data_IF_469161451844
#
_entry.id   IF_469161451844
#
_cell.length_a   1.000
_cell.length_b   1.000
_cell.length_c   1.000
_cell.angle_alpha   90.00
_cell.angle_beta   90.00
_cell.angle_gamma   90.00
#
_symmetry.space_group_name_H-M   'P 1'
#
loop_
_entity.id
_entity.type
_entity.pdbx_description
1 polymer ?
#
# COMPACT_ATOMS: atom_id res chain seq x y z
N UNK A 1 -8.78 1.39 -18.33
CA UNK A 1 -8.95 -0.34 -18.17
C UNK A 1 -10.14 -0.18 -17.52
N UNK A 2 -10.93 -1.35 -18.27
CA UNK A 2 -12.53 -2.25 -18.15
C UNK A 2 -12.29 -2.93 -16.87
N UNK A 3 -13.22 -3.30 -16.54
CA UNK A 3 -13.48 -4.11 -15.14
C UNK A 3 -13.84 -5.52 -15.20
N UNK A 4 -13.34 -5.94 -16.76
CA UNK A 4 -13.28 -7.44 -16.92
C UNK A 4 -11.91 -8.40 -17.11
N UNK A 5 -10.65 -7.25 -16.80
CA UNK A 5 -9.51 -8.11 -16.53
C UNK A 5 -9.28 -8.36 -15.57
N UNK A 6 -9.57 -8.83 -14.29
CA UNK A 6 -9.19 -8.92 -13.09
C UNK A 6 -8.55 -10.36 -12.84
N UNK A 7 -8.98 -11.19 -13.85
CA UNK A 7 -8.44 -12.54 -13.62
C UNK A 7 -7.03 -12.94 -13.88
N UNK A 8 -6.53 -11.77 -14.90
CA UNK A 8 -4.98 -11.78 -15.05
C UNK A 8 -4.38 -10.64 -14.53
N UNK A 9 -4.66 -10.34 -13.92
CA UNK A 9 -3.84 -9.35 -12.77
C UNK A 9 -3.34 -10.35 -11.61
N UNK A 10 -1.67 -9.26 -11.08
CA UNK A 10 -0.94 -10.49 -9.59
C UNK A 10 -1.07 -8.92 -9.23
N UNK A 11 -1.56 -8.94 -7.74
CA UNK A 11 -0.66 -7.67 -6.54
C UNK A 11 -0.17 -8.38 -5.81
N UNK A 12 0.54 -7.10 -5.17
CA UNK A 12 1.36 -7.55 -4.03
C UNK A 12 1.13 -6.56 -2.78
N UNK A 13 0.87 -6.56 -1.74
CA UNK A 13 1.07 -5.20 -0.49
C UNK A 13 2.73 -5.41 -0.35
N UNK A 14 2.70 -3.99 -0.47
CA UNK A 14 3.94 -3.00 -0.08
C UNK A 14 3.88 -2.23 1.08
N UNK A 15 4.60 -2.33 1.93
CA UNK A 15 4.44 -1.37 3.03
C UNK A 15 6.02 -0.54 2.88
N UNK A 16 5.78 0.72 3.23
CA UNK A 16 7.01 1.84 3.35
C UNK A 16 7.07 2.47 4.44
N UNK A 17 8.19 2.76 4.58
CA UNK A 17 8.26 3.95 5.87
C UNK A 17 7.78 5.34 5.18
N UNK A 18 8.07 6.58 6.72
CA UNK A 18 7.83 7.66 6.19
C UNK A 18 8.88 8.59 4.94
N UNK A 19 9.49 8.09 4.84
CA UNK A 19 10.47 8.37 4.01
C UNK A 19 10.73 7.93 2.68
N UNK A 20 9.56 6.85 2.55
CA UNK A 20 9.57 6.14 1.30
C UNK A 20 10.66 4.70 0.83
N UNK A 21 11.08 4.19 2.29
CA UNK A 21 11.90 3.05 2.29
C UNK A 21 11.09 1.83 2.07
N UNK A 22 11.20 0.80 0.78
CA UNK A 22 10.71 -0.27 1.33
C UNK A 22 10.58 -1.52 2.33
N UNK A 23 9.92 -2.02 3.55
CA UNK A 23 10.15 -2.36 4.52
C UNK A 23 9.58 -3.78 4.26
N UNK A 24 8.54 -4.15 3.43
CA UNK A 24 8.35 -5.08 3.57
C UNK A 24 7.19 -5.41 2.07
N UNK A 25 7.33 -6.81 1.42
CA UNK A 25 6.44 -6.82 0.11
C UNK A 25 6.31 -8.23 0.25
N UNK A 26 4.83 -8.29 -0.54
CA UNK A 26 4.30 -9.78 0.02
C UNK A 26 4.68 -10.31 -1.36
N UNK A 27 4.45 -12.05 -1.00
CA UNK A 27 4.26 -12.76 -2.53
C UNK A 27 2.66 -12.10 -2.99
N UNK A 28 2.79 -12.26 -4.52
CA UNK A 28 1.67 -12.17 -5.04
C UNK A 28 0.58 -12.55 -4.61
N UNK A 29 -0.78 -12.15 -4.98
CA UNK A 29 -1.37 -12.57 -5.11
C UNK A 29 -2.95 -12.58 -6.28
N UNK A 30 -3.35 -12.56 -6.76
CA UNK A 30 -4.36 -12.70 -7.97
C UNK A 30 -4.91 -11.42 -7.86
N UNK A 31 -5.29 -10.09 -9.23
CA UNK A 31 -5.85 -9.30 -8.63
C UNK A 31 -7.55 -9.06 -8.30
N UNK A 32 -8.13 -10.46 -8.00
CA UNK A 32 -9.10 -10.48 -8.09
C UNK A 32 -9.31 -10.54 -5.86
N UNK A 33 -8.24 -10.87 -5.55
CA UNK A 33 -8.25 -11.21 -3.96
C UNK A 33 -8.45 -9.60 -3.78
N UNK A 34 -9.46 -9.21 -2.73
CA UNK A 34 -9.30 -8.04 -1.81
C UNK A 34 -8.24 -7.82 -1.04
N UNK A 35 -7.60 -6.18 -1.08
CA UNK A 35 -6.88 -5.97 -0.86
C UNK A 35 -6.91 -5.95 1.15
N UNK A 36 -7.78 -5.84 1.32
CA UNK A 36 -8.31 -6.23 2.89
C UNK A 36 -8.38 -7.67 3.35
N UNK A 37 -8.82 -8.67 2.50
CA UNK A 37 -8.33 -10.28 2.44
C UNK A 37 -7.13 -10.18 2.46
N UNK A 38 -6.04 -9.91 1.82
CA UNK A 38 -4.73 -10.16 1.18
C UNK A 38 -4.24 -9.72 2.72
N UNK A 39 -4.00 -8.25 3.02
CA UNK A 39 -3.62 -7.92 4.67
C UNK A 39 -4.02 -8.68 5.85
N UNK A 40 -5.04 -9.18 6.10
CA UNK A 40 -5.94 -10.20 6.61
C UNK A 40 -4.79 -11.76 7.02
N UNK A 41 -4.79 -11.88 5.79
CA UNK A 41 -3.84 -13.11 4.98
C UNK A 41 -2.71 -13.61 5.59
N UNK A 42 -2.07 -11.93 5.53
CA UNK A 42 -0.74 -12.03 5.96
C UNK A 42 -0.33 -11.46 6.91
N UNK A 43 -1.82 -11.58 8.15
CA UNK A 43 -1.71 -11.38 9.79
C UNK A 43 -1.43 -10.22 10.09
N UNK A 44 -1.54 -8.66 8.86
CA UNK A 44 -1.15 -7.55 9.35
C UNK A 44 -2.24 -7.07 10.92
N UNK A 45 -3.42 -7.50 10.53
CA UNK A 45 -4.32 -7.44 11.93
C UNK A 45 -3.41 -8.10 13.70
N UNK A 46 -2.98 -8.65 13.09
CA UNK A 46 -2.45 -9.52 14.69
C UNK A 46 -1.07 -8.46 14.71
N UNK A 47 -0.42 -8.45 13.88
CA UNK A 47 0.95 -7.71 14.31
C UNK A 47 0.39 -6.45 14.30
N UNK A 48 -0.25 -5.49 14.40
CA UNK A 48 -0.57 -4.49 14.37
C UNK A 48 -1.30 -4.31 15.94
N UNK A 49 -2.00 -5.80 16.60
CA UNK A 49 -2.59 -5.79 17.96
C UNK A 49 -1.00 -6.22 18.37
N UNK A 50 -0.87 -6.20 18.48
CA UNK A 50 0.45 -7.78 19.21
C UNK A 50 1.83 -6.53 18.98
N UNK A 51 2.03 -5.50 18.30
CA UNK A 51 3.49 -5.36 17.79
C UNK A 51 2.96 -3.69 18.23
N UNK A 52 4.56 -3.47 17.89
CA UNK A 52 4.81 -1.77 18.46
C UNK A 52 3.59 -1.04 17.48
N UNK A 53 3.46 0.52 18.42
CA UNK A 53 2.71 1.62 18.11
C UNK A 53 3.00 2.14 17.20
N UNK A 54 2.24 1.68 15.90
CA UNK A 54 2.88 2.68 14.91
C UNK A 54 1.57 2.76 13.71
N UNK A 55 1.20 3.83 13.05
CA UNK A 55 0.33 3.94 12.24
C UNK A 55 0.57 3.45 11.03
N UNK A 56 -0.42 3.21 10.28
CA UNK A 56 -0.37 2.73 8.55
C UNK A 56 -1.18 3.19 8.02
N UNK A 57 -0.44 4.35 7.50
CA UNK A 57 -1.32 4.88 5.91
C UNK A 57 -2.05 3.48 5.01
N UNK A 58 -3.19 3.88 4.47
CA UNK A 58 -3.70 2.60 3.67
C UNK A 58 -4.39 3.61 2.82
N UNK A 59 -4.58 2.90 1.68
CA UNK A 59 -6.16 3.04 0.25
C UNK A 59 -7.55 2.38 1.08
N UNK A 60 -8.23 2.73 0.04
CA UNK A 60 -9.83 2.88 0.31
C UNK A 60 -9.96 1.38 0.20
N UNK A 61 -8.85 0.09 -0.70
CA UNK A 61 -9.06 -0.71 -0.42
C UNK A 61 -9.30 -1.71 1.04
N UNK A 62 -8.52 -0.68 1.42
CA UNK A 62 -7.94 -1.64 3.20
C UNK A 62 -8.98 -0.79 4.35
N UNK A 63 -10.14 -0.33 3.64
CA UNK A 63 -11.29 0.30 4.90
C UNK A 63 -11.97 -0.73 5.58
N UNK A 64 -11.70 -0.85 6.89
CA UNK A 64 -12.49 -1.44 7.63
C UNK A 64 -11.41 -2.06 8.50
N UNK A 65 -10.14 -2.03 8.02
CA UNK A 65 -8.90 -2.50 9.14
C UNK A 65 -8.71 -1.71 10.11
N UNK A 66 -9.26 0.01 10.06
CA UNK A 66 -9.63 0.93 11.30
C UNK A 66 -9.55 0.40 12.74
N UNK A 67 -11.35 -0.20 12.28
CA UNK A 67 -11.72 -0.80 13.50
C UNK A 67 -11.01 -2.10 13.59
N UNK A 68 -10.62 -3.27 13.50
CA UNK A 68 -9.79 -3.97 13.84
C UNK A 68 -8.71 -3.96 14.39
N UNK A 69 -7.81 -2.88 14.19
CA UNK A 69 -6.58 -2.58 14.71
C UNK A 69 -6.20 -1.09 15.71
N UNK A 70 -8.03 -0.67 15.99
CA UNK A 70 -7.93 0.05 17.40
C UNK A 70 -7.25 1.73 16.58
N UNK A 71 -7.64 1.75 15.42
CA UNK A 71 -7.42 2.82 14.82
C UNK A 71 -6.27 2.80 14.27
N UNK A 72 -5.00 2.28 13.89
CA UNK A 72 -3.51 2.50 13.39
C UNK A 72 -3.89 1.59 11.96
N UNK A 73 -4.84 1.60 11.39
CA UNK A 73 -5.05 1.88 9.80
C UNK A 73 -5.63 2.93 9.37
N UNK A 74 -4.78 3.53 9.15
CA UNK A 74 -5.73 4.80 8.59
C UNK A 74 -5.72 4.68 7.26
N UNK A 75 -7.47 5.16 7.07
CA UNK A 75 -7.66 4.80 5.21
C UNK A 75 -8.51 6.04 5.25
N UNK A 76 -8.84 6.48 3.87
CA UNK A 76 -9.88 7.64 3.36
C UNK A 76 -11.14 7.54 4.06
N UNK A 77 -11.35 8.79 4.39
CA UNK A 77 -13.08 8.71 4.84
C UNK A 77 -13.46 8.38 4.91
N UNK A 78 -14.80 6.82 4.77
CA UNK A 78 -16.09 6.47 4.45
C UNK A 78 -17.17 7.49 4.53
N UNK A 79 -17.60 7.64 3.01
CA UNK A 79 -18.26 8.48 2.44
C UNK A 79 -19.72 7.87 3.30
N UNK A 80 -20.80 8.53 3.64
CA UNK A 80 -21.80 8.08 4.68
C UNK A 80 -22.87 8.32 3.95
N UNK A 81 -23.04 9.42 3.45
CA UNK A 81 -24.30 10.20 2.68
C UNK A 81 -23.99 9.46 0.72
N UNK A 82 -24.86 8.94 0.49
CA UNK A 82 -24.76 8.69 -1.12
C UNK A 82 -25.74 9.31 -1.89
N UNK A 83 -26.23 9.86 -1.43
CA UNK A 83 -26.73 10.96 -2.40
C UNK A 83 -27.73 12.49 -1.45
N UNK A 84 -27.66 13.22 -2.13
CA UNK A 84 -28.22 14.63 -1.38
C UNK A 84 -27.62 14.84 0.16
N UNK A 85 -26.49 14.96 0.06
CA UNK A 85 -25.88 15.04 1.57
C UNK A 85 -25.93 16.88 1.83
N UNK A 86 -26.11 16.88 2.97
CA UNK A 86 -25.40 18.25 3.55
C UNK A 86 -24.43 19.31 2.66
N UNK A 87 -24.25 20.38 2.50
CA UNK A 87 -23.01 20.76 1.71
C UNK A 87 -22.02 21.05 2.69
N UNK A 88 -22.41 21.12 4.22
CA UNK A 88 -21.40 21.12 5.31
C UNK A 88 -20.34 19.76 5.44
N UNK A 89 -21.38 18.96 4.96
CA UNK A 89 -20.69 17.52 5.21
C UNK A 89 -19.98 16.98 3.79
N UNK A 90 -20.31 17.36 2.76
CA UNK A 90 -19.27 17.69 1.77
C UNK A 90 -17.88 18.14 1.55
N UNK A 91 -18.29 19.39 2.17
CA UNK A 91 -17.01 20.26 2.25
C UNK A 91 -15.84 19.76 3.48
N UNK A 92 -16.70 19.26 4.83
CA UNK A 92 -15.80 18.67 5.69
C UNK A 92 -15.39 17.02 5.40
N UNK A 93 -15.80 16.14 3.73
CA UNK A 93 -15.59 15.27 3.95
C UNK A 93 -14.52 15.17 2.93
N UNK A 94 -14.73 16.04 1.72
CA UNK A 94 -13.60 16.64 0.73
C UNK A 94 -12.24 17.30 2.22
N UNK A 95 -12.56 18.09 2.73
CA UNK A 95 -11.08 18.31 2.78
C UNK A 95 -10.18 17.19 4.12
N UNK A 96 -11.10 16.29 4.77
CA UNK A 96 -10.49 15.30 5.03
C UNK A 96 -10.04 13.87 4.15
N UNK A 97 -10.48 13.71 2.77
CA UNK A 97 -9.88 13.30 1.84
C UNK A 97 -8.84 13.65 1.35
N UNK A 98 -8.77 14.63 1.36
CA UNK A 98 -7.70 15.74 0.51
C UNK A 98 -6.51 15.46 1.76
N UNK A 99 -6.62 16.33 2.59
CA UNK A 99 -6.01 15.53 4.07
C UNK A 99 -5.03 14.22 3.67
N UNK A 100 -6.09 13.23 3.93
CA UNK A 100 -5.39 11.83 3.35
C UNK A 100 -4.52 11.70 2.34
N UNK A 101 -5.34 12.53 0.96
CA UNK A 101 -4.43 12.33 -0.14
C UNK A 101 -2.99 12.85 0.14
N UNK A 102 -2.72 13.91 0.24
CA UNK A 102 -1.74 14.25 0.75
C UNK A 102 -0.50 13.71 1.60
N UNK A 103 -1.23 13.08 2.43
CA UNK A 103 -0.08 12.35 3.51
C UNK A 103 -0.01 10.75 2.93
N UNK A 104 -0.85 10.24 2.10
CA UNK A 104 -0.45 9.04 1.15
C UNK A 104 0.35 9.56 -0.48
N UNK A 105 0.96 10.92 -0.49
CA UNK A 105 1.82 11.24 -2.03
C UNK A 105 3.05 10.14 -1.06
N UNK A 106 3.83 10.29 0.46
CA UNK A 106 4.61 9.42 0.72
C UNK A 106 5.04 8.09 0.07
N UNK A 107 3.63 7.52 0.26
CA UNK A 107 3.30 5.97 0.34
C UNK A 107 3.33 5.71 -1.20
N UNK A 108 2.73 6.79 -1.92
CA UNK A 108 3.07 6.50 -3.31
C UNK A 108 4.39 6.94 -4.23
N UNK A 109 5.13 7.81 -3.58
CA UNK A 109 6.75 7.74 -3.90
C UNK A 109 7.51 6.68 -3.17
N UNK A 110 7.23 6.38 -2.19
CA UNK A 110 7.88 4.70 -1.99
C UNK A 110 7.80 3.72 -2.51
N UNK A 111 6.68 3.47 -3.14
CA UNK A 111 6.00 2.63 -4.29
C UNK A 111 6.58 2.72 -5.25
N UNK A 112 7.00 3.82 -5.95
CA UNK A 112 7.20 4.28 -7.10
C UNK A 112 8.56 4.07 -7.61
N UNK A 113 9.69 3.71 -6.13
CA UNK A 113 10.98 3.32 -6.14
C UNK A 113 10.97 1.51 -6.64
N UNK A 114 10.17 1.03 -6.46
CA UNK A 114 9.74 -0.29 -6.75
C UNK A 114 9.01 -0.29 -8.39
N UNK A 115 7.94 0.07 -8.70
CA UNK A 115 7.43 0.44 -9.86
C UNK A 115 8.15 1.04 -10.65
N UNK A 116 8.95 1.75 -10.54
CA UNK A 116 10.14 2.11 -11.59
C UNK A 116 11.39 1.14 -12.16
N UNK A 117 11.73 0.20 -11.68
CA UNK A 117 12.58 -0.89 -12.34
C UNK A 117 11.58 -1.40 -13.20
N UNK A 118 12.23 -1.43 -14.55
CA UNK A 118 11.56 -1.28 -16.22
C UNK A 118 11.31 -3.33 -16.29
N UNK A 119 11.83 -3.82 -15.27
CA UNK A 119 11.24 -5.10 -15.48
C UNK A 119 9.77 -5.30 -14.75
N UNK A 120 8.88 -4.34 -13.89
CA UNK A 120 7.85 -4.45 -13.74
C UNK A 120 7.05 -3.28 -14.46
N UNK A 121 7.92 -2.23 -14.74
CA UNK A 121 6.74 -1.40 -15.52
C UNK A 121 6.83 -1.50 -16.78
N UNK A 122 7.95 -2.45 -17.21
CA UNK A 122 7.50 -3.24 -19.00
C UNK A 122 7.40 -4.91 -18.39
N UNK A 123 6.71 -5.22 -18.20
CA UNK A 123 6.43 -6.67 -17.63
C UNK A 123 6.15 -7.70 -19.22
N UNK A 124 7.23 -8.18 -19.66
CA UNK A 124 6.79 -9.27 -21.11
C UNK A 124 7.23 -10.55 -20.59
N UNK A 125 7.27 -10.82 -19.47
CA UNK A 125 7.63 -11.78 -19.05
C UNK A 125 6.22 -12.89 -18.58
N UNK A 126 6.20 -14.31 -18.28
CA UNK A 126 5.77 -15.24 -18.02
C UNK A 126 4.80 -14.88 -16.39
N UNK A 127 4.09 -15.11 -16.55
CA UNK A 127 2.72 -14.98 -14.79
C UNK A 127 3.76 -15.56 -14.03
N UNK A 128 4.29 -16.80 -14.11
CA UNK A 128 4.74 -17.76 -12.74
C UNK A 128 5.53 -17.11 -12.23
N UNK A 129 6.50 -16.32 -13.07
CA UNK A 129 7.74 -15.66 -12.66
C UNK A 129 7.55 -14.07 -11.91
N UNK A 130 6.38 -13.86 -12.28
CA UNK A 130 6.27 -12.34 -11.87
C UNK A 130 6.33 -12.29 -10.09
N UNK A 131 5.59 -13.44 -9.52
CA UNK A 131 6.38 -13.58 -8.12
C UNK A 131 7.65 -13.41 -7.60
N UNK A 132 8.36 -14.04 -8.17
CA UNK A 132 9.95 -14.16 -8.12
C UNK A 132 10.93 -12.82 -8.28
N UNK A 133 10.20 -11.89 -9.73
CA UNK A 133 10.59 -11.15 -10.07
C UNK A 133 10.04 -10.08 -8.61
N UNK A 134 8.93 -10.00 -8.42
CA UNK A 134 8.55 -8.66 -7.55
C UNK A 134 9.34 -8.74 -6.22
N UNK A 135 9.43 -10.19 -5.67
CA UNK A 135 10.58 -10.37 -4.66
C UNK A 135 12.01 -10.34 -4.66
N UNK A 136 12.44 -10.24 -5.95
CA UNK A 136 14.18 -10.03 -6.07
C UNK A 136 13.94 -8.78 -6.22
N UNK A 137 13.25 -7.73 -6.63
CA UNK A 137 13.45 -6.33 -6.95
C UNK A 137 13.47 -5.98 -5.60
N UNK A 138 12.38 -6.10 -4.70
CA UNK A 138 12.42 -5.90 -3.79
C UNK A 138 13.12 -5.86 -2.67
N UNK A 139 13.84 -6.89 -2.78
CA UNK A 139 15.25 -7.06 -1.98
C UNK A 139 16.33 -6.38 -2.32
N UNK A 140 16.25 -6.90 -3.51
CA UNK A 140 17.71 -5.35 -4.28
C UNK A 140 17.30 -4.11 -3.97
N UNK A 141 16.20 -3.41 -3.77
CA UNK A 141 15.63 -1.83 -3.37
C UNK A 141 15.84 -1.69 -1.95
N UNK A 142 15.57 -2.77 -1.37
CA UNK A 142 15.66 -2.70 0.55
C UNK A 142 17.50 -2.83 0.40
N UNK A 143 17.82 -3.25 0.18
CA UNK A 143 19.58 -3.50 0.42
C UNK A 143 20.00 -2.09 0.34
N UNK A 144 19.62 -1.60 -1.49
CA UNK A 144 20.42 -0.63 -1.68
C UNK A 144 19.92 0.73 -0.79
N UNK A 145 18.66 0.82 -0.32
CA UNK A 145 18.16 1.70 0.36
C UNK A 145 18.47 1.86 1.65
N UNK A 146 19.01 0.40 2.19
CA UNK A 146 19.72 0.39 3.56
C UNK A 146 21.23 0.93 3.62
N UNK A 147 21.93 0.80 2.22
CA UNK A 147 23.45 0.59 2.16
C UNK A 147 23.59 2.51 2.11
N UNK A 148 22.39 3.13 1.47
CA UNK A 148 22.47 4.72 1.16
C UNK A 148 22.71 5.24 2.20
N UNK A 149 21.98 4.90 3.34
CA UNK A 149 21.19 5.30 4.44
C UNK A 149 23.00 5.35 5.31
N UNK A 150 23.43 4.28 5.59
CA UNK A 150 24.32 3.81 5.88
C UNK A 150 25.64 4.35 6.03
N UNK A 151 25.69 4.98 4.46
CA UNK A 151 26.49 5.89 4.07
C UNK A 151 26.21 7.47 4.89
N UNK A 152 25.28 7.43 4.50
CA UNK A 152 24.60 9.03 4.71
C UNK A 152 24.56 9.35 6.67
N UNK A 153 24.85 8.43 7.29
CA UNK A 153 25.32 8.25 8.66
C UNK A 153 26.21 8.04 9.20
N UNK A 154 27.10 8.34 8.11
CA UNK A 154 28.96 8.00 8.36
C UNK A 154 29.68 9.50 8.13
N UNK A 155 29.02 10.34 7.44
CA UNK A 155 29.06 11.38 6.88
C UNK A 155 28.68 12.78 7.92
#
# INVERSE_FOLDING_TARGET
>A
MSGKNKQNAVKTMVVTDGDGRVLFCSPTKPGSCADITHARQLGLVRLLADGPAVEILADAGYQGLGAQTGGRVITPPHRKFKKNAPDWYEEMYERQRKAHSSRRIRVEHGIAHLKNWRALARHLGRREHTNDTVQAIAGLLSHQQTADLNLTRQM
#
